data_IF_006717766608
#
_entry.id   IF_006717766608
#
_cell.length_a   1.000
_cell.length_b   1.000
_cell.length_c   1.000
_cell.angle_alpha   90.00
_cell.angle_beta   90.00
_cell.angle_gamma   90.00
#
_symmetry.space_group_name_H-M   'P 1'
#
loop_
_entity.id
_entity.type
_entity.pdbx_description
1 polymer ?
#
# COMPACT_ATOMS: atom_id res chain seq x y z
N UNK A 1 -9.38 41.78 4.77
CA UNK A 1 -7.51 41.20 4.95
C UNK A 1 -7.86 40.13 5.43
N UNK A 2 -7.00 38.74 5.22
CA UNK A 2 -6.79 38.21 3.75
C UNK A 2 -7.91 36.83 4.41
N UNK A 3 -8.50 36.54 3.07
CA UNK A 3 -8.79 34.78 3.49
C UNK A 3 -7.68 34.03 3.14
N UNK A 4 -7.70 33.16 4.30
CA UNK A 4 -6.19 31.60 4.30
C UNK A 4 -7.00 31.12 3.15
N UNK A 5 -6.57 31.06 2.06
CA UNK A 5 -6.37 30.01 0.62
C UNK A 5 -5.06 29.25 0.84
N UNK A 6 -5.77 28.18 1.85
CA UNK A 6 -5.26 26.85 1.68
C UNK A 6 -4.67 26.36 0.68
N UNK A 7 -3.66 26.80 0.67
CA UNK A 7 -3.09 26.13 -1.07
C UNK A 7 -2.57 24.47 -0.43
N UNK A 8 -3.47 23.56 -1.39
CA UNK A 8 -3.46 22.18 -1.17
C UNK A 8 -2.14 21.95 -1.62
N UNK A 9 -1.31 21.83 -0.79
CA UNK A 9 -0.24 21.13 -0.91
C UNK A 9 -0.09 20.07 -2.43
N UNK A 10 0.61 20.18 -3.45
CA UNK A 10 1.28 19.71 -4.87
C UNK A 10 1.82 18.23 -4.35
N UNK A 11 0.34 17.51 -4.64
CA UNK A 11 0.01 16.14 -4.40
C UNK A 11 0.99 16.05 -6.26
N UNK A 12 2.11 15.82 -6.36
CA UNK A 12 2.90 15.04 -7.68
C UNK A 12 2.03 14.46 -8.07
N UNK A 13 1.04 14.99 -9.11
CA UNK A 13 0.86 14.17 -10.03
C UNK A 13 1.70 13.74 -11.01
N UNK A 14 2.59 12.78 -10.81
CA UNK A 14 3.07 11.96 -11.98
C UNK A 14 1.82 11.46 -12.91
N UNK A 15 2.08 11.86 -14.00
CA UNK A 15 1.56 11.62 -15.32
C UNK A 15 0.67 10.27 -15.36
N UNK A 16 0.11 9.54 -14.40
CA UNK A 16 -0.21 8.43 -14.25
C UNK A 16 -1.90 8.64 -13.66
N UNK A 17 -3.31 8.02 -14.10
CA UNK A 17 -4.16 8.40 -13.73
C UNK A 17 -4.25 8.20 -12.45
N UNK A 18 -5.76 8.77 -11.63
CA UNK A 18 -6.30 8.15 -10.16
C UNK A 18 -5.59 6.62 -9.54
N UNK A 19 -5.18 6.67 -8.53
CA UNK A 19 -4.13 5.34 -8.35
C UNK A 19 -4.80 5.30 -6.89
N UNK A 20 -4.71 3.86 -6.25
CA UNK A 20 -4.89 3.99 -4.99
C UNK A 20 -3.87 2.82 -4.26
N UNK A 21 -3.73 2.53 -3.23
CA UNK A 21 -2.64 1.53 -2.74
C UNK A 21 -3.69 0.40 -1.66
N UNK A 22 -3.09 -0.71 -2.29
CA UNK A 22 -3.86 -1.77 -1.37
C UNK A 22 -3.34 -2.28 -0.68
N UNK A 23 -3.33 -2.35 0.64
CA UNK A 23 -2.85 -3.53 2.07
C UNK A 23 -3.35 -4.34 1.77
N UNK A 24 -2.64 -5.52 1.77
CA UNK A 24 -3.34 -7.06 1.97
C UNK A 24 -2.29 -7.65 2.72
N UNK A 25 -2.83 -9.08 3.50
CA UNK A 25 -2.26 -9.62 4.45
C UNK A 25 -2.94 -11.14 3.93
N UNK A 26 -2.40 -12.51 4.11
CA UNK A 26 -2.60 -13.64 4.12
C UNK A 26 -1.55 -14.39 4.65
N UNK A 27 -1.88 -15.87 4.52
CA UNK A 27 -1.10 -17.25 4.23
C UNK A 27 -0.97 -17.47 3.01
N UNK A 28 0.02 -18.22 2.80
CA UNK A 28 0.51 -19.22 1.83
C UNK A 28 -0.53 -19.67 1.35
N UNK A 29 -0.85 -20.43 0.31
CA UNK A 29 -1.68 -21.24 -0.08
C UNK A 29 -3.49 -21.16 0.05
N UNK A 30 -3.60 -20.20 1.46
CA UNK A 30 -4.89 -20.02 1.46
C UNK A 30 -5.44 -18.65 1.00
N UNK A 31 -4.62 -17.57 0.35
CA UNK A 31 -4.86 -15.97 -0.12
C UNK A 31 -5.26 -15.25 1.39
N UNK A 32 -5.37 -14.29 0.27
CA UNK A 32 -5.44 -12.64 1.19
C UNK A 32 -6.56 -12.22 1.25
N UNK A 33 -6.53 -11.67 2.21
CA UNK A 33 -7.34 -10.25 2.44
C UNK A 33 -7.12 -9.42 2.30
N UNK A 34 -8.12 -8.02 1.73
CA UNK A 34 -7.60 -6.74 1.85
C UNK A 34 -8.04 -6.13 3.25
N UNK A 35 -6.80 -5.41 3.73
CA UNK A 35 -6.66 -4.53 4.93
C UNK A 35 -7.30 -3.32 4.53
N UNK A 36 -6.68 -2.61 3.97
CA UNK A 36 -7.27 -1.40 3.77
C UNK A 36 -6.78 -0.49 2.50
N UNK A 37 -7.33 0.13 2.01
CA UNK A 37 -7.46 0.67 0.65
C UNK A 37 -7.27 2.29 0.74
N UNK A 38 -5.81 2.70 0.37
CA UNK A 38 -6.05 4.48 0.77
C UNK A 38 -5.41 5.31 -0.89
N UNK A 39 -5.75 6.02 -0.48
CA UNK A 39 -5.66 7.55 -1.86
C UNK A 39 -3.97 7.18 -2.01
N UNK A 40 -3.15 7.34 -1.14
CA UNK A 40 -1.74 7.52 -0.42
C UNK A 40 -0.93 6.19 0.38
N UNK A 41 0.35 6.35 0.04
CA UNK A 41 1.57 5.36 0.60
C UNK A 41 1.54 5.59 1.89
N UNK A 42 1.76 6.99 2.34
CA UNK A 42 2.41 7.48 4.10
C UNK A 42 0.75 7.06 4.63
N UNK A 43 -0.23 6.97 4.17
CA UNK A 43 -1.37 7.14 4.40
C UNK A 43 -1.78 5.39 5.15
N UNK A 44 -1.05 4.49 4.30
CA UNK A 44 -1.20 3.16 4.92
C UNK A 44 0.09 2.86 5.76
N UNK A 45 1.16 3.83 5.55
CA UNK A 45 2.43 2.89 6.93
C UNK A 45 1.74 2.77 7.95
N UNK A 46 0.96 3.68 8.69
CA UNK A 46 1.23 3.07 10.24
C UNK A 46 0.33 1.52 9.84
N UNK A 47 -0.57 1.68 9.63
CA UNK A 47 -1.87 0.30 9.15
C UNK A 47 -0.36 -0.72 8.87
N UNK A 48 0.13 -0.94 7.76
CA UNK A 48 1.18 -1.39 7.35
C UNK A 48 2.24 -2.12 8.35
N UNK A 49 3.06 -1.11 8.95
CA UNK A 49 3.70 -1.27 10.21
C UNK A 49 2.80 -1.98 11.30
N UNK A 50 2.06 -2.06 11.67
CA UNK A 50 1.39 -2.56 12.76
C UNK A 50 0.57 -3.77 12.36
N UNK A 51 0.66 -4.30 11.18
CA UNK A 51 0.44 -5.93 10.65
C UNK A 51 1.94 -6.52 10.42
N UNK A 52 2.94 -6.11 10.05
CA UNK A 52 4.44 -5.94 9.86
C UNK A 52 4.81 -6.45 11.54
N UNK A 53 4.48 -5.68 12.38
CA UNK A 53 4.68 -5.99 14.37
C UNK A 53 4.34 -6.88 14.41
N UNK A 54 2.75 -6.73 13.70
CA UNK A 54 2.00 -8.56 14.88
C UNK A 54 2.58 -9.47 14.08
N UNK A 55 2.65 -9.28 13.13
CA UNK A 55 3.51 -10.57 11.88
C UNK A 55 5.40 -11.02 12.72
N UNK A 56 5.90 -10.39 12.92
CA UNK A 56 7.42 -10.31 13.67
C UNK A 56 6.66 -10.85 15.31
N UNK A 57 5.84 -11.13 15.86
CA UNK A 57 5.66 -11.46 16.90
C UNK A 57 5.26 -13.09 17.36
N UNK A 58 5.04 -13.21 15.85
CA UNK A 58 4.61 -15.00 15.53
C UNK A 58 5.63 -15.64 14.61
N UNK A 59 6.22 -15.24 13.52
CA UNK A 59 7.10 -15.80 13.18
C UNK A 59 7.93 -14.65 12.33
N UNK A 60 9.07 -15.71 12.01
CA UNK A 60 10.65 -14.51 11.42
C UNK A 60 10.35 -14.22 10.38
N UNK A 61 10.63 -12.54 10.25
CA UNK A 61 10.79 -12.31 9.26
C UNK A 61 11.64 -12.79 8.31
N UNK A 62 11.00 -13.09 7.07
CA UNK A 62 12.11 -13.80 5.91
C UNK A 62 12.47 -12.31 5.09
N UNK A 63 13.40 -11.95 5.30
CA UNK A 63 13.87 -10.57 4.92
C UNK A 63 15.13 -10.77 3.21
N UNK A 64 15.07 -12.10 2.78
CA UNK A 64 15.56 -12.25 1.21
C UNK A 64 13.85 -12.17 0.10
N UNK A 65 12.52 -12.44 1.37
CA UNK A 65 11.49 -12.40 0.44
C UNK A 65 10.52 -11.32 1.05
N UNK A 66 11.14 -9.85 1.67
CA UNK A 66 10.93 -9.13 2.02
C UNK A 66 11.25 -7.51 1.13
N UNK A 67 10.92 -6.79 0.76
CA UNK A 67 11.68 -5.47 0.37
C UNK A 67 10.56 -4.20 -0.27
N UNK A 68 10.82 -3.77 -1.06
CA UNK A 68 10.40 -2.44 -1.77
C UNK A 68 11.01 -3.03 -3.32
N UNK A 69 9.66 -2.62 -4.41
CA UNK A 69 10.35 -3.04 -5.88
C UNK A 69 10.21 -1.10 -5.98
N UNK A 70 11.95 -1.49 -6.81
CA UNK A 70 12.12 0.25 -6.91
C UNK A 70 11.81 0.95 -7.77
N UNK A 71 10.54 0.26 -8.74
CA UNK A 71 10.21 0.82 -10.24
C UNK A 71 8.75 0.99 -9.99
N UNK A 72 7.93 0.10 -8.69
CA UNK A 72 6.60 0.66 -8.62
C UNK A 72 6.16 0.91 -7.23
N UNK A 73 7.30 1.07 -6.17
CA UNK A 73 7.33 1.36 -4.80
C UNK A 73 6.56 0.65 -4.14
N UNK A 74 6.33 -0.76 -5.09
CA UNK A 74 5.11 -1.29 -4.03
C UNK A 74 6.36 -2.49 -2.57
N UNK A 75 5.23 -2.26 -1.48
CA UNK A 75 6.30 -2.88 -0.92
C UNK A 75 5.82 -4.50 -0.02
N UNK A 76 6.56 -5.15 0.17
CA UNK A 76 6.23 -6.50 0.20
C UNK A 76 7.05 -6.84 1.47
N UNK A 77 6.25 -7.79 2.50
CA UNK A 77 6.73 -8.39 3.89
C UNK A 77 6.47 -9.85 4.01
N UNK A 78 7.43 -11.03 4.03
CA UNK A 78 6.84 -12.23 4.24
C UNK A 78 7.34 -12.79 5.59
N UNK A 79 6.85 -13.59 6.04
CA UNK A 79 7.37 -14.07 7.72
C UNK A 79 6.95 -15.51 7.68
N UNK A 80 7.50 -16.73 7.50
CA UNK A 80 7.00 -18.06 7.94
C UNK A 80 5.85 -18.16 6.34
N UNK A 81 4.91 -18.59 6.90
CA UNK A 81 3.85 -18.52 5.78
C UNK A 81 3.47 -17.52 5.26
N UNK A 82 3.54 -16.65 6.29
CA UNK A 82 2.40 -15.50 6.26
C UNK A 82 3.22 -14.92 5.24
N UNK A 83 2.07 -13.83 4.78
CA UNK A 83 2.58 -11.66 3.76
C UNK A 83 1.86 -11.00 4.32
N UNK A 84 2.25 -10.06 3.80
CA UNK A 84 1.69 -8.30 3.79
C UNK A 84 2.39 -7.72 2.50
N UNK A 85 1.35 -6.79 1.91
CA UNK A 85 1.75 -6.40 0.47
C UNK A 85 1.42 -5.08 0.71
N UNK A 86 1.55 -4.22 0.42
CA UNK A 86 1.09 -2.86 0.19
C UNK A 86 1.72 -2.47 -1.74
N UNK A 87 0.31 -2.89 -2.31
CA UNK A 87 0.80 -2.68 -3.64
C UNK A 87 -0.04 -1.45 -4.60
N UNK A 88 0.64 -0.80 -5.17
CA UNK A 88 -0.35 0.55 -6.14
C UNK A 88 -0.95 -0.45 -7.00
N UNK A 89 -2.58 0.47 -7.33
CA UNK A 89 -2.87 0.10 -8.29
C UNK A 89 -4.11 1.15 -9.40
N UNK A 90 -3.46 1.09 -10.16
CA UNK A 90 -4.96 2.41 -11.74
C UNK A 90 -5.79 2.16 -11.27
N UNK A 91 -6.83 3.30 -10.96
CA UNK A 91 -8.20 2.99 -11.27
C UNK A 91 -9.13 4.08 -12.62
N UNK A 92 -9.40 2.78 -13.00
CA UNK A 92 -10.32 3.67 -14.14
C UNK A 92 -11.84 3.48 -13.59
N UNK A 93 -12.23 4.55 -13.53
CA UNK A 93 -13.68 4.77 -13.20
C UNK A 93 -14.62 4.46 -15.08
N UNK A 94 -15.95 4.06 -14.66
CA UNK A 94 -16.68 3.03 -15.25
C UNK A 94 -16.95 4.48 -16.90
N UNK A 95 -16.52 5.33 -16.91
CA UNK A 95 -17.03 6.44 -17.77
C UNK A 95 -16.07 6.56 -18.41
N UNK A 96 -14.56 6.16 -17.93
CA UNK A 96 -13.72 6.30 -19.27
C UNK A 96 -13.56 4.56 -19.84
N UNK A 97 -14.24 3.90 -19.27
CA UNK A 97 -14.11 2.43 -20.27
C UNK A 97 -14.91 2.43 -21.10
N UNK A 98 -15.27 3.50 -21.98
CA UNK A 98 -16.43 3.99 -22.66
C UNK A 98 -15.30 3.98 -24.30
#
# INVERSE_FOLDING_TARGET
>A
MPELATTADEHSTDGHGPSVWILEAGEDYEGGSVKGVYTDRDLAADDFLDLVRNLSLYSSLDVDRSGEDPDTCDLYVHGGCDWITLTRYSVTTRRQLR
#
